data_IF_665368193617
#
_entry.id   IF_665368193617
#
_cell.length_a   1.000
_cell.length_b   1.000
_cell.length_c   1.000
_cell.angle_alpha   90.00
_cell.angle_beta   90.00
_cell.angle_gamma   90.00
#
_symmetry.space_group_name_H-M   'P 1'
#
loop_
_entity.id
_entity.type
_entity.pdbx_description
1 polymer ?
#
# COMPACT_ATOMS: atom_id res chain seq x y z
N UNK A 1 -53.63 34.50 21.85
CA UNK A 1 -52.84 34.16 20.96
C UNK A 1 -53.50 33.14 19.95
N UNK A 2 -54.14 33.32 18.64
CA UNK A 2 -54.19 32.67 17.91
C UNK A 2 -54.08 30.80 17.92
N UNK A 3 -54.62 29.82 17.93
CA UNK A 3 -53.98 28.71 17.54
C UNK A 3 -53.41 28.34 16.39
N UNK A 4 -54.24 28.70 15.15
CA UNK A 4 -53.20 29.31 14.05
C UNK A 4 -52.58 29.84 14.06
N UNK A 5 -52.22 30.79 14.85
CA UNK A 5 -50.84 31.60 14.75
C UNK A 5 -49.54 30.59 15.54
N UNK A 6 -49.88 29.95 16.21
CA UNK A 6 -49.62 28.85 16.96
C UNK A 6 -48.80 27.59 16.06
N UNK A 7 -49.49 27.00 15.44
CA UNK A 7 -49.34 26.17 14.20
C UNK A 7 -48.72 26.51 13.58
N UNK A 8 -48.83 27.59 12.65
CA UNK A 8 -47.78 28.08 11.91
C UNK A 8 -46.83 28.88 12.08
N UNK A 9 -46.15 29.07 13.02
CA UNK A 9 -44.88 29.48 13.90
C UNK A 9 -44.52 27.96 14.58
N UNK A 10 -44.81 27.00 14.85
CA UNK A 10 -44.54 25.71 15.08
C UNK A 10 -43.68 24.66 13.37
N UNK A 11 -44.51 25.36 12.52
CA UNK A 11 -44.47 24.90 11.18
C UNK A 11 -42.93 25.40 10.42
N UNK A 12 -42.34 27.02 10.80
CA UNK A 12 -41.97 27.60 10.53
C UNK A 12 -40.54 27.04 10.55
N UNK A 13 -41.00 27.05 12.31
CA UNK A 13 -39.45 26.29 13.23
C UNK A 13 -39.36 25.18 12.52
N UNK A 14 -40.18 24.19 12.25
CA UNK A 14 -39.78 22.94 11.66
C UNK A 14 -39.31 22.95 10.60
N UNK A 15 -39.80 23.26 9.70
CA UNK A 15 -38.79 23.68 8.13
C UNK A 15 -37.73 24.55 8.27
N UNK A 16 -37.10 25.41 9.07
CA UNK A 16 -36.27 26.16 9.49
C UNK A 16 -34.90 25.27 10.36
N UNK A 17 -35.26 24.13 11.00
CA UNK A 17 -34.67 22.97 11.88
C UNK A 17 -34.45 22.26 10.39
N UNK A 18 -35.11 21.56 9.60
CA UNK A 18 -35.20 20.91 9.06
C UNK A 18 -33.89 21.41 7.43
N UNK A 19 -34.24 22.54 7.17
CA UNK A 19 -33.18 23.09 6.33
C UNK A 19 -32.14 23.60 6.76
N UNK A 20 -31.82 23.86 8.02
CA UNK A 20 -30.65 23.94 8.63
C UNK A 20 -29.86 22.53 9.11
N UNK A 21 -30.78 21.42 9.17
CA UNK A 21 -30.00 20.13 9.75
C UNK A 21 -29.66 19.67 8.36
N UNK A 22 -30.11 19.69 7.24
CA UNK A 22 -29.87 18.97 5.77
C UNK A 22 -28.51 20.12 5.00
N UNK A 23 -28.87 21.44 5.72
CA UNK A 23 -27.09 22.14 5.39
C UNK A 23 -26.46 21.82 5.94
N UNK A 24 -26.49 21.68 7.49
CA UNK A 24 -25.20 21.30 8.52
C UNK A 24 -24.66 19.50 7.91
N UNK A 25 -25.81 18.75 7.66
CA UNK A 25 -25.28 17.44 6.41
C UNK A 25 -24.77 17.43 5.79
N UNK A 26 -24.51 18.54 4.54
CA UNK A 26 -24.04 18.49 3.77
C UNK A 26 -22.73 19.27 3.52
N UNK A 27 -22.70 20.45 4.12
CA UNK A 27 -21.36 20.91 4.92
C UNK A 27 -20.47 20.04 5.31
N UNK A 28 -20.95 19.29 5.90
CA UNK A 28 -20.43 17.59 7.07
C UNK A 28 -19.75 16.95 6.01
N UNK A 29 -20.24 16.49 5.09
CA UNK A 29 -20.12 15.57 3.63
C UNK A 29 -19.14 16.10 2.78
N UNK A 30 -18.97 16.96 2.69
CA UNK A 30 -18.13 17.76 1.98
C UNK A 30 -16.92 18.40 2.68
N UNK A 31 -16.55 18.57 3.91
CA UNK A 31 -15.41 18.59 5.10
C UNK A 31 -14.98 16.97 4.47
N UNK A 32 -15.62 16.43 5.49
CA UNK A 32 -15.06 15.39 5.96
C UNK A 32 -15.20 14.34 4.15
N UNK A 33 -15.56 14.28 3.14
CA UNK A 33 -14.51 14.02 1.58
C UNK A 33 -13.50 14.76 1.67
N UNK A 34 -13.26 15.80 1.62
CA UNK A 34 -12.45 17.17 1.41
C UNK A 34 -10.97 16.12 1.77
N UNK A 35 -11.43 15.95 3.35
CA UNK A 35 -10.39 15.45 4.47
C UNK A 35 -9.98 13.79 4.02
N UNK A 36 -10.93 13.23 3.73
CA UNK A 36 -10.98 11.86 2.87
C UNK A 36 -9.68 12.06 1.77
N UNK A 37 -10.15 12.50 0.64
CA UNK A 37 -9.39 12.78 -0.71
C UNK A 37 -7.96 13.39 -0.51
N UNK A 38 -7.76 14.23 0.90
CA UNK A 38 -6.66 15.01 1.30
C UNK A 38 -5.75 13.92 1.42
N UNK A 39 -5.97 12.94 2.51
CA UNK A 39 -5.18 12.21 3.38
C UNK A 39 -5.00 10.97 2.27
N UNK A 40 -6.02 10.63 0.80
CA UNK A 40 -5.44 9.47 -0.24
C UNK A 40 -4.53 9.94 -0.63
N UNK A 41 -4.82 11.17 -1.23
CA UNK A 41 -3.74 12.30 -2.18
C UNK A 41 -2.16 12.33 -1.51
N UNK A 42 -1.99 12.08 -0.34
CA UNK A 42 -1.03 11.97 0.50
C UNK A 42 -0.52 10.40 0.41
N UNK A 43 -1.01 9.33 0.19
CA UNK A 43 -0.87 8.06 0.13
C UNK A 43 -0.30 8.28 -1.72
N UNK A 44 -0.36 8.96 -2.55
CA UNK A 44 0.34 8.74 -4.46
C UNK A 44 1.78 9.01 -3.83
N UNK A 45 1.88 9.79 -2.69
CA UNK A 45 3.88 9.67 -2.88
C UNK A 45 4.24 8.15 -2.91
N UNK A 46 3.99 7.26 -1.79
CA UNK A 46 4.55 6.29 -1.93
C UNK A 46 4.64 5.46 -3.44
N UNK A 47 3.57 5.01 -3.98
CA UNK A 47 3.48 4.51 -5.31
C UNK A 47 4.27 5.19 -6.66
N UNK A 48 4.00 6.56 -6.26
CA UNK A 48 4.79 7.35 -7.52
C UNK A 48 6.47 6.81 -7.05
N UNK A 49 6.87 7.28 -5.97
CA UNK A 49 7.95 7.19 -5.43
C UNK A 49 8.51 5.98 -5.67
N UNK A 50 8.53 4.83 -5.56
CA UNK A 50 8.69 3.64 -6.03
C UNK A 50 8.45 3.25 -7.14
N UNK A 51 7.43 3.30 -8.37
CA UNK A 51 7.60 3.33 -9.63
C UNK A 51 8.90 3.98 -10.01
N UNK A 52 9.19 5.21 -9.64
CA UNK A 52 9.84 5.63 -10.31
C UNK A 52 11.67 5.24 -9.86
N UNK A 53 11.70 5.14 -8.50
CA UNK A 53 13.06 3.85 -8.19
C UNK A 53 13.12 2.79 -8.75
N UNK A 54 12.19 2.01 -8.80
CA UNK A 54 12.30 0.54 -9.25
C UNK A 54 12.24 0.48 -10.85
N UNK A 55 12.05 1.58 -11.51
CA UNK A 55 11.91 1.73 -12.98
C UNK A 55 13.58 2.07 -13.10
N UNK A 56 13.47 2.74 -12.26
CA UNK A 56 15.73 3.16 -12.59
C UNK A 56 16.12 2.08 -12.24
N UNK A 57 16.19 1.41 -10.94
CA UNK A 57 16.66 0.01 -10.55
C UNK A 57 16.52 -0.73 -11.78
N UNK A 58 15.45 -1.22 -12.19
CA UNK A 58 15.67 -2.09 -13.77
C UNK A 58 16.50 -1.56 -14.77
N UNK A 59 16.36 -0.44 -15.12
CA UNK A 59 17.61 -0.07 -16.27
C UNK A 59 18.86 -0.61 -15.87
N UNK A 60 19.56 -0.31 -14.50
CA UNK A 60 20.50 -0.83 -13.83
C UNK A 60 20.81 -2.27 -13.90
N UNK A 61 19.93 -2.53 -13.09
CA UNK A 61 19.94 -4.44 -12.79
C UNK A 61 20.18 -4.77 -14.58
N UNK A 62 19.36 -4.66 -15.78
CA UNK A 62 19.14 -5.09 -16.86
C UNK A 62 20.96 -4.87 -17.54
N UNK A 63 21.58 -3.74 -17.71
CA UNK A 63 23.16 -3.21 -17.51
C UNK A 63 23.79 -4.22 -16.91
N UNK A 64 23.81 -4.22 -15.51
CA UNK A 64 24.90 -5.17 -14.81
C UNK A 64 24.92 -6.21 -15.21
N UNK A 65 23.14 -7.57 -15.02
CA UNK A 65 22.95 -8.70 -15.87
C UNK A 65 23.94 -9.15 -17.20
N UNK A 66 23.39 -7.71 -18.29
CA UNK A 66 23.63 -8.31 -19.28
C UNK A 66 26.23 -8.11 -19.30
N UNK A 67 26.25 -7.33 -18.20
CA UNK A 67 27.71 -7.32 -18.38
C UNK A 67 28.30 -8.39 -17.49
N UNK A 68 27.68 -9.39 -16.83
CA UNK A 68 28.22 -10.25 -15.36
C UNK A 68 27.28 -11.76 -16.02
N UNK A 69 26.92 -11.81 -16.97
CA UNK A 69 26.37 -13.36 -17.15
C UNK A 69 27.24 -14.36 -16.82
N UNK A 70 28.67 -14.48 -17.42
CA UNK A 70 29.58 -15.29 -17.12
C UNK A 70 29.86 -15.77 -15.47
N UNK A 71 29.28 -15.02 -14.83
CA UNK A 71 29.65 -15.05 -13.50
C UNK A 71 28.16 -15.35 -12.82
N UNK A 72 28.06 -16.46 -12.56
CA UNK A 72 26.51 -17.19 -12.42
C UNK A 72 25.82 -16.30 -10.80
N UNK A 73 26.74 -15.96 -9.37
CA UNK A 73 26.07 -15.70 -8.49
C UNK A 73 25.72 -13.93 -8.52
N UNK A 74 26.53 -13.34 -9.67
CA UNK A 74 25.86 -11.63 -10.04
C UNK A 74 25.48 -11.76 -11.03
N UNK A 75 25.23 -13.08 -11.85
CA UNK A 75 23.91 -12.77 -12.76
C UNK A 75 22.51 -13.02 -11.94
N UNK A 76 22.27 -14.33 -10.71
CA UNK A 76 21.86 -14.62 -9.89
C UNK A 76 21.07 -13.78 -9.28
N UNK A 77 22.11 -12.81 -8.29
CA UNK A 77 21.81 -11.65 -7.69
C UNK A 77 21.13 -10.33 -8.57
N UNK A 78 21.44 -10.30 -10.04
CA UNK A 78 20.61 -9.00 -10.39
C UNK A 78 19.36 -9.49 -11.16
N UNK A 79 19.14 -10.73 -11.43
CA UNK A 79 18.03 -11.55 -11.42
C UNK A 79 16.97 -11.45 -10.69
N UNK A 80 17.49 -11.59 -9.40
CA UNK A 80 16.21 -11.17 -8.35
C UNK A 80 16.13 -10.30 -8.31
N UNK A 81 16.93 -8.95 -8.80
CA UNK A 81 16.85 -7.72 -8.11
C UNK A 81 15.43 -7.23 -9.16
N UNK A 82 15.83 -7.52 -10.45
CA UNK A 82 14.79 -7.41 -11.21
C UNK A 82 13.74 -7.77 -11.19
N UNK A 83 13.44 -9.15 -10.90
CA UNK A 83 12.20 -9.71 -10.63
C UNK A 83 11.65 -8.87 -9.59
N UNK A 84 11.84 -8.28 -8.47
CA UNK A 84 11.19 -8.13 -7.05
C UNK A 84 11.34 -6.22 -7.34
N UNK A 85 12.24 -5.64 -8.45
CA UNK A 85 11.74 -4.67 -8.95
C UNK A 85 10.24 -4.44 -10.05
N UNK A 86 10.58 -5.32 -11.19
CA UNK A 86 8.97 -5.53 -11.64
C UNK A 86 7.82 -5.84 -10.99
N UNK A 87 8.16 -6.96 -9.75
CA UNK A 87 6.92 -6.47 -9.14
C UNK A 87 6.57 -5.18 -8.17
N UNK A 88 7.22 -4.77 -7.92
CA UNK A 88 7.15 -3.43 -7.09
C UNK A 88 6.46 -2.73 -8.24
N UNK A 89 6.77 -2.32 -9.39
CA UNK A 89 6.38 -1.54 -9.84
C UNK A 89 5.03 -1.62 -10.92
N UNK A 90 4.67 -2.91 -11.24
CA UNK A 90 3.34 -3.72 -10.99
C UNK A 90 2.38 -3.61 -10.21
N UNK A 91 3.12 -3.62 -8.63
CA UNK A 91 2.05 -3.35 -7.96
C UNK A 91 1.86 -1.71 -7.46
N UNK A 92 2.97 -1.03 -7.51
CA UNK A 92 2.53 0.42 -7.33
C UNK A 92 2.00 0.90 -8.69
N UNK A 93 1.54 0.86 -10.05
CA UNK A 93 0.90 0.50 -10.55
C UNK A 93 -0.58 0.36 -10.51
N UNK A 94 -0.70 -0.81 -10.10
CA UNK A 94 -2.19 -1.60 -9.49
C UNK A 94 -2.44 -0.40 -8.35
N UNK A 95 -1.83 0.29 -7.16
CA UNK A 95 -1.85 0.94 -6.36
C UNK A 95 -2.29 1.98 -7.20
N UNK A 96 -2.27 2.96 -8.07
CA UNK A 96 -1.62 3.99 -8.39
C UNK A 96 -3.27 4.10 -9.22
N UNK A 97 -3.82 2.96 -9.82
CA UNK A 97 -4.77 3.32 -10.78
C UNK A 97 -5.77 2.82 -9.62
N UNK A 98 -5.84 2.27 -8.81
CA UNK A 98 -6.85 1.74 -7.46
C UNK A 98 -7.46 3.32 -6.68
N UNK A 99 -5.67 3.98 -6.49
CA UNK A 99 -6.38 5.23 -5.72
C UNK A 99 -7.10 6.31 -6.51
N UNK A 100 -6.47 6.01 -8.03
CA UNK A 100 -6.86 8.04 -9.00
C UNK A 100 -8.50 7.27 -9.26
N UNK A 101 -9.05 5.69 -9.56
CA UNK A 101 -9.95 5.73 -9.95
C UNK A 101 -11.01 5.70 -8.89
N UNK A 102 -10.86 5.83 -7.70
CA UNK A 102 -11.77 6.71 -6.54
C UNK A 102 -12.81 7.33 -6.84
N UNK A 103 -13.75 7.10 -7.02
CA UNK A 103 -15.36 8.44 -7.42
C UNK A 103 -15.37 8.84 -6.47
N UNK A 104 -15.62 10.33 -5.83
CA UNK A 104 -15.97 10.48 -4.30
C UNK A 104 -17.21 11.10 -4.41
N UNK A 105 -18.10 11.01 -5.44
CA UNK A 105 -19.82 11.30 -5.72
C UNK A 105 -20.58 9.95 -5.60
N UNK A 106 -20.04 8.81 -5.13
CA UNK A 106 -20.55 7.53 -5.03
C UNK A 106 -20.71 7.58 -3.27
N UNK A 107 -21.79 6.56 -2.91
CA UNK A 107 -22.44 6.06 -1.74
C UNK A 107 -21.04 5.97 -1.49
N UNK A 108 -20.98 6.44 0.49
CA UNK A 108 -20.15 6.32 1.55
C UNK A 108 -19.85 5.01 1.50
N UNK A 109 -20.37 4.10 1.74
CA UNK A 109 -20.31 2.08 1.62
C UNK A 109 -19.49 1.56 0.32
N UNK A 110 -19.86 2.35 -0.78
CA UNK A 110 -18.96 1.76 -1.97
C UNK A 110 -17.31 2.55 -1.73
N UNK A 111 -17.08 3.84 -1.38
CA UNK A 111 -16.20 3.86 -0.81
C UNK A 111 -15.24 3.50 0.33
N UNK A 112 -16.21 3.39 1.05
CA UNK A 112 -14.96 2.55 2.30
C UNK A 112 -14.70 1.12 1.83
N UNK A 113 -16.11 0.56 0.96
CA UNK A 113 -15.28 -0.90 0.29
C UNK A 113 -14.16 -0.57 -0.85
N UNK A 114 -13.90 0.69 -1.54
CA UNK A 114 -12.14 0.78 -2.53
C UNK A 114 -11.40 1.18 -1.39
N UNK A 115 -11.60 1.49 -0.48
CA UNK A 115 -10.27 1.90 0.86
C UNK A 115 -9.88 0.68 1.40
N UNK A 116 -10.94 -0.47 1.61
CA UNK A 116 -10.36 -1.61 2.64
C UNK A 116 -10.18 -2.27 0.89
N UNK A 117 -10.22 -2.14 -0.22
CA UNK A 117 -9.23 -2.91 -1.34
C UNK A 117 -8.26 -2.45 -1.76
N UNK A 118 -7.94 -0.71 -1.00
CA UNK A 118 -6.68 -0.54 -1.23
C UNK A 118 -5.82 -0.77 -0.33
N UNK A 119 -6.34 -0.89 0.83
CA UNK A 119 -5.80 -1.64 2.31
C UNK A 119 -5.11 -3.08 1.59
N UNK A 120 -5.75 -3.95 1.07
CA UNK A 120 -5.30 -5.08 0.49
C UNK A 120 -4.15 -4.87 -0.36
N UNK A 121 -4.14 -4.10 -1.24
CA UNK A 121 -3.04 -3.65 -2.18
C UNK A 121 -1.82 -3.01 -1.47
N UNK A 122 -2.04 -2.54 -0.46
CA UNK A 122 -0.49 -2.28 0.46
C UNK A 122 0.08 -3.48 1.36
N UNK A 123 -0.99 -4.56 1.22
CA UNK A 123 -0.36 -6.00 2.17
C UNK A 123 0.37 -6.91 0.98
N UNK A 124 -0.05 -6.01 -0.03
CA UNK A 124 0.44 -6.66 -1.53
C UNK A 124 2.85 -6.56 -1.07
N UNK A 125 2.20 -4.84 -1.19
CA UNK A 125 3.75 -4.42 -0.98
C UNK A 125 4.42 -5.04 0.12
N UNK A 126 3.99 -5.44 1.05
CA UNK A 126 4.70 -5.85 2.33
C UNK A 126 4.85 -7.40 2.10
N UNK A 127 4.20 -8.25 1.25
CA UNK A 127 4.16 -9.78 0.58
C UNK A 127 5.24 -9.48 0.04
N UNK A 128 5.68 -9.04 -1.02
CA UNK A 128 6.75 -8.43 -1.80
C UNK A 128 8.06 -8.70 -1.17
N UNK A 129 7.99 -7.19 -0.21
CA UNK A 129 9.47 -7.07 0.55
C UNK A 129 9.36 -8.09 1.41
N UNK A 130 8.62 -8.89 2.30
CA UNK A 130 8.97 -10.24 2.99
C UNK A 130 9.52 -10.98 2.31
N UNK A 131 9.19 -11.40 0.78
CA UNK A 131 9.86 -12.61 -0.04
C UNK A 131 11.02 -11.68 -0.73
N UNK A 132 11.51 -10.76 -0.46
CA UNK A 132 13.16 -10.22 -0.89
C UNK A 132 13.75 -10.65 0.11
N UNK A 133 13.68 -10.96 1.33
CA UNK A 133 14.40 -10.77 2.87
C UNK A 133 15.03 -12.51 2.64
N UNK A 134 14.80 -13.60 2.63
CA UNK A 134 14.89 -14.33 2.23
C UNK A 134 16.25 -14.62 1.13
N UNK A 135 16.54 -13.75 0.55
CA UNK A 135 17.40 -12.96 -0.65
C UNK A 135 18.73 -12.02 -0.28
N UNK A 136 18.46 -11.44 0.85
CA UNK A 136 19.19 -10.61 1.45
C UNK A 136 20.85 -10.86 1.09
N UNK A 137 21.53 -11.93 1.29
CA UNK A 137 23.16 -12.34 0.81
C UNK A 137 22.75 -11.57 -0.74
N UNK A 138 22.18 -12.11 -1.53
CA UNK A 138 22.94 -12.17 -3.07
C UNK A 138 21.97 -10.23 -3.13
N UNK A 139 20.93 -9.61 -2.61
CA UNK A 139 20.97 -8.24 -2.98
C UNK A 139 22.29 -7.55 -2.48
N UNK A 140 22.38 -8.17 -1.53
CA UNK A 140 23.99 -7.65 -1.03
C UNK A 140 25.10 -7.05 -1.92
N UNK A 141 25.27 -8.42 -2.49
CA UNK A 141 26.71 -9.05 -3.67
C UNK A 141 26.10 -7.97 -4.45
N UNK A 142 24.78 -7.77 -5.11
CA UNK A 142 24.26 -6.64 -5.87
C UNK A 142 25.09 -5.18 -5.44
N UNK A 143 24.09 -4.61 -4.43
CA UNK A 143 24.83 -3.13 -4.03
C UNK A 143 25.90 -3.51 -3.80
N UNK A 144 26.71 -4.31 -3.07
CA UNK A 144 28.30 -4.12 -3.00
C UNK A 144 28.91 -3.94 -4.42
N UNK A 145 28.78 -4.26 -5.30
CA UNK A 145 29.15 -4.33 -6.78
C UNK A 145 28.74 -2.96 -7.77
N UNK A 146 27.28 -2.80 -7.51
CA UNK A 146 27.01 -1.94 -7.79
C UNK A 146 27.29 -0.41 -7.31
N UNK A 147 27.57 -0.29 -6.06
CA UNK A 147 28.00 0.95 -5.41
C UNK A 147 29.44 1.64 -5.16
N UNK A 148 30.09 0.15 -5.23
CA UNK A 148 31.57 0.43 -4.26
C UNK A 148 32.61 -0.42 -5.26
N UNK A 149 32.06 -1.05 -6.21
CA UNK A 149 33.03 -2.22 -7.58
C UNK A 149 33.48 -3.36 -6.83
N UNK A 150 33.06 -3.46 -5.57
CA UNK A 150 33.81 -4.76 -4.72
C UNK A 150 32.91 -6.31 -4.78
N UNK A 151 33.83 -7.17 -5.22
CA UNK A 151 33.70 -8.82 -5.69
C UNK A 151 33.17 -9.06 -4.39
N UNK A 152 32.33 -9.68 -4.32
CA UNK A 152 32.12 -10.69 -2.95
C UNK A 152 32.97 -11.34 -3.21
N UNK A 153 34.04 -11.97 -3.99
CA UNK A 153 35.03 -13.26 -3.80
C UNK A 153 35.67 -12.61 -3.00
N UNK A 154 36.30 -11.17 -2.68
CA UNK A 154 36.78 -10.63 -2.14
C UNK A 154 37.41 -11.34 -0.87
N UNK A 155 36.16 -11.02 -0.48
CA UNK A 155 35.76 -11.36 1.66
C UNK A 155 35.18 -12.79 1.55
N UNK A 156 34.68 -13.52 0.70
CA UNK A 156 33.60 -14.46 0.76
C UNK A 156 34.36 -15.41 -0.20
N UNK A 157 34.14 -17.06 0.14
CA UNK A 157 34.71 -17.89 -0.66
C UNK A 157 33.12 -18.51 -2.10
N UNK A 158 33.35 -18.61 -2.77
CA UNK A 158 32.68 -19.67 -3.35
C UNK A 158 31.65 -20.58 -3.15
N UNK A 159 32.29 -21.20 -2.58
CA UNK A 159 31.79 -22.30 -1.12
C UNK A 159 30.73 -21.68 -0.87
N UNK A 160 31.56 -20.86 0.24
CA UNK A 160 30.05 -19.59 1.07
C UNK A 160 29.05 -19.34 0.23
N UNK A 161 28.98 -19.03 -0.88
CA UNK A 161 28.35 -18.37 -1.88
C UNK A 161 27.19 -19.07 -2.27
N UNK A 162 27.64 -20.92 -2.27
CA UNK A 162 26.62 -21.77 -2.62
C UNK A 162 25.78 -22.56 -1.40
N UNK A 163 26.29 -22.36 -0.26
CA UNK A 163 25.94 -22.10 1.20
C UNK A 163 24.91 -21.35 1.34
N UNK A 164 25.05 -19.64 1.20
CA UNK A 164 24.21 -18.98 1.13
C UNK A 164 22.73 -19.29 0.05
N UNK A 165 23.38 -19.64 -1.35
CA UNK A 165 22.01 -20.00 -2.14
C UNK A 165 21.13 -21.74 -1.39
N UNK A 166 21.70 -22.18 -1.00
CA UNK A 166 21.34 -23.19 -0.14
C UNK A 166 20.27 -22.84 0.98
N UNK A 167 20.78 -21.90 2.02
CA UNK A 167 19.85 -21.45 3.18
C UNK A 167 18.94 -20.08 2.07
N UNK A 168 18.89 -19.16 1.41
CA UNK A 168 18.32 -18.56 0.73
C UNK A 168 16.77 -19.78 0.04
N UNK A 169 17.05 -20.40 -0.50
CA UNK A 169 16.05 -21.70 -1.04
C UNK A 169 15.10 -22.11 0.48
N UNK A 170 15.77 -22.53 1.26
CA UNK A 170 15.41 -23.29 2.92
C UNK A 170 14.30 -21.97 3.66
N UNK A 171 14.97 -20.62 3.33
CA UNK A 171 14.23 -19.26 3.91
C UNK A 171 13.58 -19.25 3.11
N UNK A 172 13.25 -19.24 1.58
CA UNK A 172 12.18 -18.67 0.69
C UNK A 172 11.26 -19.95 0.97
N UNK A 173 11.21 -21.10 0.79
CA UNK A 173 10.16 -22.41 1.18
C UNK A 173 9.48 -21.61 2.60
N UNK A 174 9.60 -21.53 3.28
CA UNK A 174 9.37 -21.00 4.89
C UNK A 174 8.38 -19.78 4.78
N UNK A 175 9.38 -19.34 3.79
CA UNK A 175 8.51 -17.16 3.91
C UNK A 175 7.05 -17.42 2.69
N UNK A 176 7.24 -18.57 1.72
CA UNK A 176 6.33 -19.54 1.09
C UNK A 176 5.12 -19.70 1.73
N UNK A 177 5.10 -20.75 2.62
CA UNK A 177 4.45 -20.96 3.46
C UNK A 177 3.60 -20.45 4.67
N UNK A 178 4.52 -19.15 5.54
CA UNK A 178 4.26 -18.63 6.45
C UNK A 178 3.18 -17.44 5.02
N UNK A 179 3.45 -17.03 4.01
CA UNK A 179 2.45 -16.07 3.37
C UNK A 179 1.46 -16.73 2.95
N UNK A 180 1.24 -18.09 2.36
CA UNK A 180 0.29 -18.88 2.16
C UNK A 180 -0.85 -18.93 3.58
N UNK A 181 -0.32 -19.08 5.14
CA UNK A 181 -0.80 -19.13 6.25
C UNK A 181 -2.12 -17.45 6.51
N UNK A 182 -1.30 -16.76 5.37
CA UNK A 182 -1.43 -15.16 5.25
C UNK A 182 -2.46 -15.08 4.71
N UNK A 183 -3.24 -15.50 3.90
CA UNK A 183 -4.49 -15.87 3.02
C UNK A 183 -5.60 -15.05 3.72
N UNK A 184 -6.07 -13.63 3.91
CA UNK A 184 -7.55 -12.94 3.62
C UNK A 184 -8.19 -13.54 4.45
N UNK A 185 -8.57 -14.85 4.96
CA UNK A 185 -9.43 -15.25 6.06
C UNK A 185 -9.08 -14.98 7.57
N UNK A 186 -7.73 -14.51 7.88
CA UNK A 186 -7.29 -14.21 9.28
C UNK A 186 -6.64 -12.57 9.00
N UNK A 187 -7.02 -11.75 8.24
CA UNK A 187 -6.61 -10.64 8.03
C UNK A 187 -6.84 -9.85 9.28
N UNK A 188 -8.06 -10.49 10.26
CA UNK A 188 -8.69 -9.52 11.53
C UNK A 188 -7.93 -9.91 12.95
N UNK A 189 -6.46 -10.67 12.91
CA UNK A 189 -5.85 -10.40 13.43
C UNK A 189 -4.79 -9.68 14.05
N UNK A 190 -4.99 -8.76 15.25
CA UNK A 190 -3.87 -7.65 15.78
C UNK A 190 -2.32 -7.37 15.43
N UNK A 191 -1.83 -8.65 14.63
CA UNK A 191 -0.84 -8.51 13.66
C UNK A 191 -0.89 -7.76 12.67
N UNK A 192 -1.53 -8.16 11.93
CA UNK A 192 -1.66 -7.14 10.34
C UNK A 192 -2.26 -5.97 10.63
N UNK A 193 -3.33 -5.33 12.32
CA UNK A 193 -3.74 -4.42 12.14
C UNK A 193 -1.96 -3.93 12.56
N UNK A 194 -1.10 -4.42 13.55
CA UNK A 194 -0.03 -3.82 14.09
C UNK A 194 0.79 -3.42 12.63
N UNK A 195 1.30 -4.25 11.96
CA UNK A 195 1.89 -3.92 10.30
C UNK A 195 1.18 -2.98 9.49
N UNK A 196 -0.42 -2.47 9.76
CA UNK A 196 -0.84 -1.93 8.84
C UNK A 196 -0.84 -0.56 9.70
N UNK A 197 -0.49 -0.36 10.73
CA UNK A 197 -0.61 1.10 11.81
C UNK A 197 0.70 1.78 11.37
N UNK A 198 2.16 1.06 10.49
CA UNK A 198 2.60 2.21 9.97
C UNK A 198 2.44 2.55 8.76
N UNK A 199 2.25 1.32 7.81
CA UNK A 199 1.93 1.78 6.15
C UNK A 199 0.70 1.94 5.56
N UNK A 200 -0.39 1.89 6.89
CA UNK A 200 -1.90 2.34 6.03
C UNK A 200 -2.90 3.40 6.91
N UNK A 201 -2.33 3.88 7.59
CA UNK A 201 -2.28 4.88 8.96
C UNK A 201 -3.62 5.81 8.08
N UNK A 202 -3.26 6.06 6.97
CA UNK A 202 -4.15 7.47 6.07
C UNK A 202 -5.32 6.64 5.86
N UNK A 203 -5.78 5.12 5.35
CA UNK A 203 -6.37 4.63 4.99
C UNK A 203 -7.55 4.49 6.12
N UNK A 204 -6.93 4.30 7.49
CA UNK A 204 -7.89 4.24 8.60
C UNK A 204 -8.42 5.50 9.42
N UNK A 205 -7.75 6.45 9.00
CA UNK A 205 -8.07 8.15 8.79
C UNK A 205 -9.19 8.47 7.98
N UNK A 206 -9.28 8.12 6.98
CA UNK A 206 -10.04 8.20 5.73
C UNK A 206 -11.12 7.32 6.00
N UNK A 207 -11.13 6.18 6.79
CA UNK A 207 -12.56 5.12 6.92
C UNK A 207 -13.03 6.07 8.13
N UNK A 208 -12.28 6.74 8.83
CA UNK A 208 -12.96 7.09 10.32
C UNK A 208 -14.00 8.54 9.43
N UNK A 209 -13.43 8.96 8.99
CA UNK A 209 -14.24 10.20 8.20
C UNK A 209 -15.30 9.98 7.68
N UNK A 210 -14.95 9.02 7.02
CA UNK A 210 -16.92 8.19 6.24
C UNK A 210 -17.29 7.32 7.21
N UNK A 211 -17.06 6.96 8.25
CA UNK A 211 -18.07 6.54 8.94
C UNK A 211 -18.94 7.65 9.86
N UNK A 212 -17.91 8.77 9.89
CA UNK A 212 -18.54 9.89 10.62
C UNK A 212 -19.43 10.37 9.54
N UNK A 213 -19.85 10.00 8.72
CA UNK A 213 -20.58 10.61 7.48
C UNK A 213 -21.77 9.53 7.85
N UNK A 214 -22.11 8.49 7.96
CA UNK A 214 -22.80 7.21 8.08
C UNK A 214 -23.58 7.58 9.38
N UNK A 215 -23.12 7.70 10.38
CA UNK A 215 -23.28 7.77 11.98
C UNK A 215 -24.60 9.01 11.58
N UNK A 216 -24.44 9.98 10.59
CA UNK A 216 -25.23 10.90 10.89
C UNK A 216 -26.36 11.20 9.90
N UNK A 217 -26.03 10.24 8.95
CA UNK A 217 -27.06 9.85 7.78
C UNK A 217 -28.27 8.65 8.59
N UNK A 218 -28.26 8.80 9.47
CA UNK A 218 -28.93 7.54 10.18
C UNK A 218 -29.93 8.11 11.20
#
# INVERSE_FOLDING_TARGET
MDIEQLRDAWQNQEQKLEATRSLNISVLKELKLDKTKSKINQLLFLPISSLLFFSLLIGYAVQFLIRNLEIWYLAFSASIILFFSFAFVFSSLKQLHDILSLDYQQPVTILQRQLSNLRLSILINLKIAAAILPFSPFVGIFVLKVLFDFDATEFISVQQIWIFAGITVILQILALFFSAKLKSKNADKNYINWLLKGNGSQIEEAKSFLAEIEDFEC
#
